data_IF_428973262047
#
_entry.id   IF_428973262047
#
_cell.length_a   1.000
_cell.length_b   1.000
_cell.length_c   1.000
_cell.angle_alpha   90.00
_cell.angle_beta   90.00
_cell.angle_gamma   90.00
#
_symmetry.space_group_name_H-M   'P 1'
#
loop_
_entity.id
_entity.type
_entity.pdbx_description
1 polymer ?
#
# COMPACT_ATOMS: atom_id res chain seq x y z
N UNK A 1 -4.66 3.24 -13.62
CA UNK A 1 -5.98 4.06 -12.99
C UNK A 1 -6.03 5.12 -13.18
N UNK A 2 -7.37 6.06 -13.69
CA UNK A 2 -7.27 7.58 -13.84
C UNK A 2 -7.51 8.64 -12.43
N UNK A 3 -5.97 9.34 -12.82
CA UNK A 3 -6.36 10.49 -11.64
C UNK A 3 -7.06 11.52 -11.83
N UNK A 4 -7.24 11.87 -13.10
CA UNK A 4 -8.09 13.03 -13.56
C UNK A 4 -8.21 12.60 -15.52
N UNK A 5 -9.10 13.65 -15.75
CA UNK A 5 -9.48 13.67 -17.65
C UNK A 5 -8.16 13.46 -18.84
N UNK A 6 -7.38 13.58 -18.09
CA UNK A 6 -5.75 13.57 -18.95
C UNK A 6 -4.32 12.79 -18.36
N UNK A 7 -4.83 12.61 -17.01
CA UNK A 7 -3.87 11.87 -16.56
C UNK A 7 -4.47 10.54 -15.83
N UNK A 8 -3.32 9.28 -15.90
CA UNK A 8 -3.41 7.94 -15.65
C UNK A 8 -2.57 7.10 -15.26
N UNK A 9 -2.32 6.89 -14.13
CA UNK A 9 -1.63 6.31 -13.19
C UNK A 9 -1.36 5.05 -13.21
N UNK A 10 -0.03 4.95 -13.61
CA UNK A 10 0.75 3.16 -13.62
C UNK A 10 1.35 2.47 -12.46
N UNK A 11 0.67 1.52 -12.05
CA UNK A 11 1.37 0.67 -10.64
C UNK A 11 0.99 -0.46 -10.83
N UNK A 12 1.77 -1.50 -10.20
CA UNK A 12 2.75 -0.91 -9.23
C UNK A 12 3.89 -1.99 -8.97
N UNK A 13 5.30 -2.08 -8.99
CA UNK A 13 5.74 -3.50 -8.53
C UNK A 13 6.26 -3.37 -6.96
N UNK A 14 6.94 -4.20 -6.54
CA UNK A 14 6.85 -4.83 -5.29
C UNK A 14 8.38 -5.42 -5.15
N UNK A 15 9.05 -4.53 -4.07
CA UNK A 15 10.63 -5.61 -4.06
C UNK A 15 10.88 -5.42 -2.28
N UNK A 16 11.32 -6.42 -2.03
CA UNK A 16 11.74 -5.74 -0.91
C UNK A 16 13.42 -5.67 -0.25
N UNK A 17 12.40 -4.27 -0.41
CA UNK A 17 14.05 -3.20 -0.39
C UNK A 17 13.01 -1.69 -0.13
N UNK A 18 14.14 -1.35 0.91
CA UNK A 18 13.57 0.04 1.11
C UNK A 18 13.76 1.68 -0.04
N UNK A 19 14.18 1.08 -0.95
CA UNK A 19 14.71 1.95 -1.94
C UNK A 19 14.14 0.94 -3.19
N UNK A 20 13.58 1.81 -4.07
CA UNK A 20 13.71 1.12 -6.18
C UNK A 20 14.92 0.31 -6.42
N UNK A 21 14.38 -0.91 -6.76
CA UNK A 21 15.68 -1.61 -8.15
C UNK A 21 15.16 -0.84 -8.94
N UNK A 22 17.18 -0.56 -9.62
CA UNK A 22 17.47 -0.60 -10.78
C UNK A 22 16.28 -1.34 -12.05
N UNK A 23 16.19 -0.64 -12.64
CA UNK A 23 15.45 -0.43 -13.91
C UNK A 23 13.82 -0.56 -13.54
N UNK A 24 13.38 -0.47 -11.98
CA UNK A 24 11.80 -0.30 -11.46
C UNK A 24 10.82 0.34 -12.10
N UNK A 25 11.27 1.29 -12.55
CA UNK A 25 10.47 2.28 -13.59
C UNK A 25 10.40 1.79 -15.27
N UNK A 26 11.38 1.58 -15.15
CA UNK A 26 11.39 0.87 -16.98
C UNK A 26 10.29 -0.29 -16.86
N UNK A 27 10.31 -1.21 -16.13
CA UNK A 27 9.34 -2.20 -15.85
C UNK A 27 8.22 -2.05 -16.06
N UNK A 28 7.76 -0.81 -15.11
CA UNK A 28 6.71 -0.68 -15.41
C UNK A 28 6.07 0.11 -16.56
N UNK A 29 7.00 0.66 -17.10
CA UNK A 29 6.61 0.98 -18.76
C UNK A 29 6.76 -0.19 -19.71
N UNK A 30 7.79 -1.08 -19.53
CA UNK A 30 7.72 -2.47 -20.29
C UNK A 30 6.30 -3.02 -20.41
N UNK A 31 5.51 -2.61 -18.93
CA UNK A 31 4.48 -4.05 -18.46
C UNK A 31 3.67 -4.02 -19.68
N UNK A 32 3.39 -2.88 -20.25
CA UNK A 32 2.08 -2.86 -21.28
C UNK A 32 2.82 -3.26 -22.78
N UNK A 33 2.97 -4.29 -23.34
CA UNK A 33 3.93 -4.62 -24.73
C UNK A 33 2.46 -4.26 -25.43
N UNK A 34 1.33 -4.51 -25.51
CA UNK A 34 0.54 -4.21 -25.89
C UNK A 34 -0.27 -2.32 -25.45
N UNK A 35 0.39 -0.93 -25.87
CA UNK A 35 -0.33 -0.38 -25.47
C UNK A 35 -1.33 0.35 -25.78
N UNK A 36 -2.43 0.44 -25.99
CA UNK A 36 -3.42 1.34 -26.44
C UNK A 36 -2.33 2.31 -27.33
N UNK A 37 -2.99 2.79 -28.69
CA UNK A 37 -2.13 3.95 -29.00
C UNK A 37 -2.60 5.52 -28.78
N UNK A 38 -3.69 5.41 -27.78
CA UNK A 38 -3.66 6.95 -27.04
C UNK A 38 -2.66 6.59 -25.99
N UNK A 39 -2.06 5.96 -25.15
CA UNK A 39 -1.58 5.54 -24.35
C UNK A 39 0.44 5.78 -24.55
N UNK A 40 0.99 5.78 -26.17
CA UNK A 40 1.81 5.71 -26.64
C UNK A 40 2.39 7.17 -26.72
N UNK A 41 1.33 8.03 -26.98
CA UNK A 41 1.60 9.30 -26.78
C UNK A 41 1.99 9.79 -26.05
N UNK A 42 1.22 9.34 -24.38
CA UNK A 42 1.64 9.90 -23.28
C UNK A 42 3.28 10.18 -23.07
N UNK A 43 2.89 11.39 -21.99
CA UNK A 43 4.69 11.59 -21.49
C UNK A 43 4.46 11.41 -19.85
N UNK A 44 5.47 10.84 -19.40
CA UNK A 44 5.77 10.50 -18.27
C UNK A 44 5.62 11.71 -17.48
N UNK A 45 4.84 12.31 -16.39
CA UNK A 45 5.05 13.26 -15.61
C UNK A 45 5.55 13.27 -14.12
N UNK A 46 5.17 12.16 -13.50
CA UNK A 46 6.18 12.05 -12.15
C UNK A 46 6.49 10.92 -12.31
N UNK A 47 7.36 10.08 -11.13
CA UNK A 47 7.48 8.72 -10.65
C UNK A 47 8.00 8.77 -9.38
N UNK A 48 7.40 8.22 -8.24
CA UNK A 48 7.25 7.76 -7.32
C UNK A 48 7.41 6.58 -6.97
N UNK A 49 8.00 6.10 -5.46
CA UNK A 49 7.90 5.03 -4.43
C UNK A 49 7.28 5.03 -3.13
N UNK A 50 7.05 4.41 -2.68
CA UNK A 50 7.18 4.43 -1.13
C UNK A 50 7.04 3.01 -0.30
N UNK A 51 7.67 3.17 1.03
CA UNK A 51 7.58 2.04 1.73
C UNK A 51 6.01 1.30 2.30
N UNK A 52 6.40 0.55 2.01
CA UNK A 52 5.11 -0.37 2.50
C UNK A 52 5.42 -1.11 4.14
N UNK A 53 4.70 -1.15 5.34
CA UNK A 53 4.84 -1.76 6.32
C UNK A 53 4.13 -3.17 6.45
N UNK A 54 5.58 -4.21 6.00
CA UNK A 54 5.02 -5.51 5.99
C UNK A 54 5.30 -6.22 7.29
N UNK A 55 5.24 -7.01 7.79
CA UNK A 55 5.37 -8.00 9.28
C UNK A 55 6.48 -8.90 8.65
N UNK A 56 7.57 -8.95 9.46
CA UNK A 56 8.38 -10.27 9.26
C UNK A 56 8.87 -11.65 10.16
N UNK A 57 7.77 -11.94 9.66
CA UNK A 57 7.49 -13.65 10.73
C UNK A 57 6.52 -13.73 10.70
N UNK A 58 5.07 -12.85 10.77
CA UNK A 58 4.10 -12.72 11.36
C UNK A 58 2.99 -12.18 10.07
N UNK A 59 1.82 -12.95 10.60
CA UNK A 59 0.37 -12.62 9.64
C UNK A 59 0.57 -11.19 9.49
N UNK A 60 -0.14 -10.40 8.18
CA UNK A 60 -0.03 -8.80 8.12
C UNK A 60 -2.01 -9.01 8.37
N UNK A 61 -2.56 -7.68 8.69
CA UNK A 61 -2.06 -7.01 9.95
C UNK A 61 -1.50 -7.66 10.92
N UNK A 62 -0.68 -6.77 12.05
CA UNK A 62 -0.44 -7.03 13.14
C UNK A 62 -1.44 -6.43 14.25
N UNK A 63 -2.20 -6.94 14.69
CA UNK A 63 -2.94 -6.46 15.82
C UNK A 63 -3.05 -7.24 17.47
N UNK A 64 -2.47 -6.18 18.25
CA UNK A 64 -1.83 -6.99 19.36
C UNK A 64 -2.54 -5.71 20.28
N UNK A 65 -3.10 -6.52 21.65
CA UNK A 65 -2.99 -5.45 23.06
C UNK A 65 -2.20 -6.22 24.16
N UNK A 66 -1.33 -5.01 23.92
CA UNK A 66 -0.03 -4.95 24.87
C UNK A 66 -0.24 -4.97 26.12
N UNK A 67 -1.48 -4.56 26.93
CA UNK A 67 -1.90 -4.49 28.05
C UNK A 67 -1.29 -2.59 28.29
N UNK A 68 -1.70 -2.32 29.24
CA UNK A 68 -1.03 -1.03 30.36
C UNK A 68 -1.84 0.10 29.02
N UNK A 69 -3.11 -0.50 28.46
CA UNK A 69 -3.45 1.07 27.67
C UNK A 69 -3.07 0.93 26.10
N UNK A 70 -1.92 0.29 26.08
CA UNK A 70 -1.22 0.11 24.76
C UNK A 70 -1.24 -0.68 23.66
N UNK A 71 -2.27 -0.27 22.68
CA UNK A 71 -2.36 -1.45 21.45
C UNK A 71 -1.86 -0.78 20.42
N UNK A 72 -1.42 -2.08 19.78
CA UNK A 72 -0.77 -2.24 18.11
C UNK A 72 -1.54 -2.34 17.29
N UNK A 73 -1.75 -1.63 16.44
CA UNK A 73 -2.40 -1.96 14.94
C UNK A 73 -1.70 -1.38 13.77
N UNK A 74 -1.00 -2.18 13.17
CA UNK A 74 0.11 -1.58 12.00
C UNK A 74 0.48 -2.76 10.89
N UNK A 75 0.94 -2.92 9.85
CA UNK A 75 1.50 -3.65 9.29
C UNK A 75 0.34 -4.06 7.99
N UNK A 76 0.07 -2.97 7.91
CA UNK A 76 -1.19 -3.61 6.71
C UNK A 76 -0.75 -4.16 5.00
N UNK A 77 0.70 -3.86 4.93
CA UNK A 77 0.92 -4.41 3.55
C UNK A 77 0.04 -3.53 2.49
N UNK A 78 -0.66 -4.07 1.89
CA UNK A 78 -1.28 -3.52 0.45
C UNK A 78 -2.91 -3.27 1.18
N UNK A 79 -3.21 -3.99 2.29
CA UNK A 79 -4.60 -4.33 2.36
C UNK A 79 -5.33 -2.99 3.03
N UNK A 80 -4.26 -2.24 3.43
CA UNK A 80 -4.51 -1.45 4.50
C UNK A 80 -6.31 -0.34 4.45
N UNK A 81 -6.30 0.04 2.92
CA UNK A 81 -7.64 0.33 3.02
C UNK A 81 -9.26 -0.72 3.08
N UNK A 82 -9.01 -1.66 2.47
CA UNK A 82 -9.56 -2.71 2.43
C UNK A 82 -9.80 -3.11 4.29
N UNK A 83 -8.94 -3.13 4.88
CA UNK A 83 -9.04 -4.05 6.23
C UNK A 83 -9.60 -2.54 7.33
N UNK A 84 -9.01 -1.61 7.39
CA UNK A 84 -9.34 -0.25 7.65
C UNK A 84 -10.50 -0.25 8.53
N UNK A 85 -11.82 -0.51 7.61
CA UNK A 85 -13.03 -0.41 8.84
C UNK A 85 -13.28 -1.49 10.06
N UNK A 86 -12.66 -3.00 9.79
CA UNK A 86 -12.73 -3.98 10.46
C UNK A 86 -11.83 -3.99 11.55
N UNK A 87 -10.15 -3.32 11.68
CA UNK A 87 -9.52 -3.05 12.06
C UNK A 87 -9.70 -2.19 13.18
N UNK A 88 -10.30 -0.94 12.77
CA UNK A 88 -10.82 0.79 13.60
C UNK A 88 -11.60 -0.36 14.78
N UNK A 89 -12.64 -1.05 14.14
CA UNK A 89 -13.48 -1.31 15.09
C UNK A 89 -13.26 -2.60 16.30
N UNK A 90 -11.80 -3.21 15.30
CA UNK A 90 -11.72 -3.82 16.87
C UNK A 90 -10.89 -3.04 17.70
N UNK A 91 -10.07 -2.10 17.31
CA UNK A 91 -9.51 -1.15 18.03
C UNK A 91 -10.61 -0.33 19.11
N UNK A 92 -11.43 0.26 18.62
CA UNK A 92 -12.21 0.71 19.39
C UNK A 92 -12.85 -0.09 20.31
N UNK A 93 -13.20 -1.61 19.87
CA UNK A 93 -13.60 -2.42 21.06
C UNK A 93 -12.67 -2.74 21.97
N UNK A 94 -11.09 -2.82 21.88
CA UNK A 94 -10.26 -3.13 23.30
C UNK A 94 -10.10 -2.03 23.91
N UNK A 95 -9.90 -0.71 23.52
CA UNK A 95 -9.98 0.83 23.73
C UNK A 95 -11.22 0.43 25.12
N UNK A 96 -12.68 -0.03 24.36
CA UNK A 96 -14.05 0.08 25.16
C UNK A 96 -13.58 -0.47 26.14
N UNK A 97 -13.39 -1.85 26.14
CA UNK A 97 -12.94 -3.38 27.12
C UNK A 97 -12.00 -2.75 27.91
N UNK A 98 -10.95 -1.98 27.57
CA UNK A 98 -9.99 -1.55 28.46
C UNK A 98 -10.71 -0.23 29.68
N UNK A 99 -11.69 0.60 29.15
CA UNK A 99 -11.98 1.49 29.79
C UNK A 99 -13.34 1.62 30.53
N UNK A 100 -13.97 0.51 30.28
CA UNK A 100 -15.14 0.31 30.91
C UNK A 100 -15.24 -1.30 31.10
#
# INVERSE_FOLDING_TARGET
MPKSKNKLIIGSTDEYSTKPEENTFEKLTNFLDKKPNWLMKGEISKKWYGIRSRPDGEPSPIMKNLGDGLILCTGFYKNGILLAPACSKWVANEIKNYLY
#
